data_IF_506267169636
#
_entry.id   IF_506267169636
#
_cell.length_a   1.000
_cell.length_b   1.000
_cell.length_c   1.000
_cell.angle_alpha   90.00
_cell.angle_beta   90.00
_cell.angle_gamma   90.00
#
_symmetry.space_group_name_H-M   'P 1'
#
loop_
_entity.id
_entity.type
_entity.pdbx_description
1 polymer ?
#
# COMPACT_ATOMS: atom_id res chain seq x y z
N UNK A 1 -2.81 9.69 -13.46
CA UNK A 1 -3.97 8.74 -12.94
C UNK A 1 -4.65 8.97 -11.77
N UNK A 2 -4.83 8.26 -10.91
CA UNK A 2 -5.43 7.84 -9.67
C UNK A 2 -4.32 6.90 -8.64
N UNK A 3 -3.58 7.46 -7.57
CA UNK A 3 -2.60 6.74 -6.92
C UNK A 3 -3.48 6.23 -5.67
N UNK A 4 -4.09 5.10 -5.21
CA UNK A 4 -4.83 4.90 -4.21
C UNK A 4 -4.21 4.13 -2.93
N UNK A 5 -3.65 4.45 -1.98
CA UNK A 5 -3.44 3.98 -0.43
C UNK A 5 -4.29 3.71 0.21
N UNK A 6 -3.85 2.53 0.93
CA UNK A 6 -4.92 1.21 2.10
C UNK A 6 -3.92 1.56 2.94
N UNK A 7 -4.13 1.76 4.26
CA UNK A 7 -3.76 1.60 5.49
C UNK A 7 -4.27 1.64 6.33
N UNK A 8 -5.33 0.92 6.73
CA UNK A 8 -6.60 0.65 7.81
C UNK A 8 -6.61 -0.09 8.70
N UNK A 9 -5.86 -1.25 8.58
CA UNK A 9 -5.77 -2.46 9.34
C UNK A 9 -4.23 -2.64 9.52
N UNK A 10 -3.65 -4.42 9.27
CA UNK A 10 -2.35 -3.99 8.97
C UNK A 10 -1.74 -4.57 7.40
N UNK A 11 -2.44 -3.88 6.50
CA UNK A 11 -1.82 -4.32 5.05
C UNK A 11 -1.41 -2.18 4.71
N UNK A 12 -0.15 -2.20 3.96
CA UNK A 12 0.25 -1.24 3.40
C UNK A 12 0.31 -1.66 2.26
N UNK A 13 -0.43 -0.77 1.53
CA UNK A 13 -1.02 -0.81 -0.20
C UNK A 13 -0.80 0.18 -1.27
N UNK A 14 -0.44 -0.05 -2.41
CA UNK A 14 -0.42 0.89 -3.01
C UNK A 14 -0.92 0.71 -4.41
N UNK A 15 -1.72 1.14 -5.12
CA UNK A 15 -2.55 0.94 -6.42
C UNK A 15 -2.41 1.98 -7.49
N UNK A 16 -1.81 1.90 -8.70
CA UNK A 16 -2.44 2.95 -9.60
C UNK A 16 -3.62 2.56 -10.73
N UNK A 17 -4.28 3.34 -10.29
CA UNK A 17 -6.21 3.30 -11.51
C UNK A 17 -6.37 3.51 -12.13
N UNK A 18 -6.81 4.07 -13.18
CA UNK A 18 -7.60 4.51 -14.10
C UNK A 18 -8.35 5.32 -13.63
N UNK A 19 -8.67 6.68 -14.26
CA UNK A 19 -9.98 7.87 -13.51
C UNK A 19 -11.08 7.32 -13.59
N UNK A 20 -11.63 6.40 -14.46
CA UNK A 20 -12.71 5.64 -14.38
C UNK A 20 -12.79 5.45 -12.89
N UNK A 21 -12.12 4.58 -12.33
CA UNK A 21 -11.78 3.80 -10.64
C UNK A 21 -12.04 2.25 -11.40
N UNK A 22 -12.34 1.91 -12.69
CA UNK A 22 -12.17 0.17 -13.18
C UNK A 22 -11.61 -0.43 -13.42
N UNK A 23 -10.19 0.10 -13.61
CA UNK A 23 -8.71 -0.60 -13.88
C UNK A 23 -7.92 -0.06 -13.59
N UNK A 24 -7.15 -0.88 -12.18
CA UNK A 24 -6.09 -1.15 -11.99
C UNK A 24 -4.95 -0.89 -12.86
N UNK A 25 -3.86 -0.30 -12.92
CA UNK A 25 -2.11 -0.44 -13.42
C UNK A 25 -1.36 -1.22 -13.03
N UNK A 26 -1.17 -1.12 -11.41
CA UNK A 26 -0.61 -2.29 -10.26
C UNK A 26 -1.43 -2.20 -9.11
N UNK A 27 -0.73 -2.91 -8.09
CA UNK A 27 -1.73 -2.91 -6.78
C UNK A 27 -0.42 -4.07 -6.21
N UNK A 28 0.33 -3.47 -5.40
CA UNK A 28 1.12 -3.68 -4.39
C UNK A 28 0.63 -3.71 -3.21
N UNK A 29 1.00 -4.88 -2.44
CA UNK A 29 0.77 -4.97 -1.08
C UNK A 29 1.83 -5.25 0.03
N UNK A 30 1.96 -5.10 0.61
CA UNK A 30 2.70 -5.04 2.52
C UNK A 30 1.77 -5.44 3.59
N UNK A 31 1.96 -7.04 3.34
CA UNK A 31 1.30 -7.78 4.56
C UNK A 31 1.77 -7.87 5.96
N UNK A 32 1.74 -6.80 7.32
CA UNK A 32 2.35 -7.79 8.58
C UNK A 32 2.15 -9.00 9.30
N UNK A 33 2.93 -9.75 9.60
CA UNK A 33 2.48 -10.77 10.31
C UNK A 33 2.98 -10.90 11.40
N UNK A 34 3.85 -9.94 11.93
CA UNK A 34 4.13 -10.01 13.67
C UNK A 34 2.91 -9.93 14.49
N UNK A 35 1.82 -9.58 13.99
CA UNK A 35 0.35 -9.84 15.11
C UNK A 35 0.10 -10.85 15.63
N UNK A 36 0.69 -11.81 14.52
CA UNK A 36 -0.02 -13.04 15.28
C UNK A 36 0.33 -13.54 16.57
N UNK A 37 1.70 -13.67 17.03
CA UNK A 37 2.43 -13.90 18.23
C UNK A 37 1.78 -13.11 19.64
N UNK A 38 0.94 -11.86 19.12
CA UNK A 38 0.37 -10.81 20.35
C UNK A 38 -1.25 -11.38 20.21
N UNK A 39 -2.18 -12.54 19.44
CA UNK A 39 -3.24 -12.90 19.55
C UNK A 39 -4.39 -12.00 18.28
N UNK A 40 -3.57 -10.56 17.78
CA UNK A 40 -4.43 -10.16 17.59
C UNK A 40 -4.12 -8.68 16.47
N UNK A 41 -4.39 -8.12 15.90
CA UNK A 41 -3.55 -6.81 15.73
C UNK A 41 -3.23 -5.81 16.46
N UNK A 42 -1.70 -5.20 16.46
CA UNK A 42 -1.76 -4.60 17.85
C UNK A 42 -1.60 -2.75 17.09
N UNK A 43 -2.56 -1.76 17.45
CA UNK A 43 -2.28 -0.90 16.77
C UNK A 43 -1.09 0.39 16.40
N UNK A 44 -0.42 0.11 17.37
CA UNK A 44 1.00 0.41 17.90
C UNK A 44 2.18 0.30 16.52
N UNK A 45 1.83 -1.07 16.69
CA UNK A 45 3.20 -1.97 15.62
C UNK A 45 2.39 -1.32 14.50
N UNK A 46 1.28 -1.54 13.95
CA UNK A 46 0.76 -1.22 12.66
C UNK A 46 1.09 0.18 11.84
N UNK A 47 0.42 0.85 12.70
CA UNK A 47 0.91 2.39 12.71
C UNK A 47 2.24 2.90 12.12
N UNK A 48 3.48 2.00 12.91
CA UNK A 48 4.76 2.14 12.73
C UNK A 48 5.20 1.27 11.29
N UNK A 49 4.43 0.43 11.20
CA UNK A 49 5.10 -0.35 9.89
C UNK A 49 4.28 -0.29 8.34
N UNK A 50 3.63 1.11 9.03
CA UNK A 50 2.35 1.77 7.73
C UNK A 50 3.74 2.74 7.29
N UNK A 51 4.37 3.69 8.18
CA UNK A 51 5.22 4.28 8.07
C UNK A 51 6.67 4.10 7.25
N UNK A 52 7.01 2.98 7.92
CA UNK A 52 8.18 2.20 7.35
C UNK A 52 7.80 1.95 6.03
N UNK A 53 6.94 1.33 5.61
CA UNK A 53 6.70 0.44 4.52
C UNK A 53 6.11 1.59 2.84
N UNK A 54 5.42 2.57 3.42
CA UNK A 54 4.64 3.12 2.38
C UNK A 54 5.14 4.02 0.99
N UNK A 55 6.73 4.85 1.39
CA UNK A 55 6.98 4.92 0.31
C UNK A 55 7.33 4.03 -0.51
N UNK A 56 8.07 2.65 -0.52
CA UNK A 56 8.19 1.56 -0.52
C UNK A 56 7.26 0.88 -1.60
N UNK A 57 6.27 1.21 -1.12
CA UNK A 57 4.94 0.51 -1.83
C UNK A 57 4.43 1.63 -2.91
N UNK A 58 4.40 2.50 -2.55
CA UNK A 58 3.90 4.04 -3.84
C UNK A 58 5.46 3.72 -4.65
N UNK A 59 6.38 3.31 -4.52
CA UNK A 59 7.69 3.55 -5.61
C UNK A 59 7.20 2.09 -6.51
N UNK A 60 7.39 1.23 -5.72
CA UNK A 60 6.90 -0.26 -6.50
C UNK A 60 5.49 -0.17 -7.34
N UNK A 61 4.42 0.51 -6.63
CA UNK A 61 3.08 0.85 -7.65
C UNK A 61 3.83 1.53 -8.81
N UNK A 62 4.32 2.33 -8.48
CA UNK A 62 4.88 3.65 -9.95
C UNK A 62 5.31 3.17 -11.14
N UNK A 63 6.29 2.23 -10.57
CA UNK A 63 7.47 0.84 -11.28
C UNK A 63 6.24 -0.03 -11.88
N UNK A 64 5.86 -0.59 -11.70
CA UNK A 64 4.32 -1.73 -11.76
C UNK A 64 3.30 -1.60 -13.21
N UNK A 65 2.97 -0.16 -12.71
CA UNK A 65 2.39 0.87 -13.41
C UNK A 65 3.33 1.20 -14.95
N UNK A 66 4.34 1.76 -14.53
CA UNK A 66 4.77 2.26 -15.62
C UNK A 66 5.15 3.40 -16.14
N UNK A 67 4.81 4.13 -14.73
CA UNK A 67 4.34 5.89 -14.35
C UNK A 67 5.12 6.14 -13.82
N UNK A 68 5.10 7.80 -13.62
CA UNK A 68 5.86 8.78 -12.76
C UNK A 68 4.98 9.36 -12.07
N UNK A 69 5.10 10.32 -10.86
CA UNK A 69 4.03 10.93 -10.13
C UNK A 69 3.35 11.98 -11.39
N UNK A 70 4.61 12.59 -12.03
CA UNK A 70 3.80 14.03 -12.74
C UNK A 70 2.39 13.71 -14.30
N UNK A 71 2.26 11.87 -14.12
CA UNK A 71 1.03 11.22 -14.70
C UNK A 71 -0.31 11.16 -14.71
#
# INVERSE_FOLDING_TARGET
MILAIETSCDDTCAAVVELDGRRARSNVVHTQTEHARYGGVVPEVASRAHLERLDGVISASLIEANITLDD
#
